data_IF_746259576169
#
_entry.id   IF_746259576169
#
_cell.length_a   1.000
_cell.length_b   1.000
_cell.length_c   1.000
_cell.angle_alpha   90.00
_cell.angle_beta   90.00
_cell.angle_gamma   90.00
#
_symmetry.space_group_name_H-M   'P 1'
#
loop_
_entity.id
_entity.type
_entity.pdbx_description
1 polymer ?
#
# COMPACT_ATOMS: atom_id res chain seq x y z
N UNK A 1 21.93 -24.56 4.41
CA UNK A 1 20.46 -24.59 4.33
C UNK A 1 19.89 -25.60 3.81
N UNK A 2 20.32 -25.63 2.30
CA UNK A 2 20.60 -27.42 1.74
C UNK A 2 19.88 -28.23 2.22
N UNK A 3 21.45 -28.58 2.95
CA UNK A 3 21.57 -29.64 3.52
C UNK A 3 20.69 -29.77 4.51
N UNK A 4 20.40 -28.74 5.91
CA UNK A 4 19.67 -28.78 6.97
C UNK A 4 18.24 -28.89 6.35
N UNK A 5 17.62 -28.21 5.24
CA UNK A 5 16.15 -29.05 4.82
C UNK A 5 16.05 -30.21 4.41
N UNK A 6 17.15 -30.62 3.26
CA UNK A 6 17.01 -32.24 3.08
C UNK A 6 17.11 -32.84 4.05
N UNK A 7 17.96 -32.77 5.19
CA UNK A 7 18.30 -33.41 6.71
C UNK A 7 16.55 -33.32 7.21
N UNK A 8 16.10 -32.39 7.75
CA UNK A 8 14.35 -32.19 8.20
C UNK A 8 13.58 -31.98 7.50
N UNK A 9 13.07 -32.81 6.01
CA UNK A 9 12.24 -31.96 4.66
C UNK A 9 10.81 -32.19 5.50
N UNK A 10 10.67 -33.60 6.03
CA UNK A 10 9.29 -33.59 6.87
C UNK A 10 8.82 -32.83 8.05
N UNK A 11 10.13 -31.72 8.60
CA UNK A 11 10.10 -31.31 9.87
C UNK A 11 9.75 -29.78 8.96
N UNK A 12 10.15 -29.21 8.12
CA UNK A 12 10.17 -27.94 7.47
C UNK A 12 8.96 -28.10 6.10
N UNK A 13 7.47 -27.07 6.37
CA UNK A 13 6.61 -26.64 5.15
C UNK A 13 6.18 -25.58 5.19
N UNK A 14 6.52 -24.97 4.09
CA UNK A 14 6.35 -23.63 3.20
C UNK A 14 4.76 -22.99 3.67
N UNK A 15 4.32 -22.22 4.05
CA UNK A 15 3.35 -21.69 3.66
C UNK A 15 3.29 -20.35 3.20
N UNK A 16 2.79 -20.14 2.10
CA UNK A 16 2.77 -18.69 1.94
C UNK A 16 2.18 -17.29 2.47
N UNK A 17 2.92 -16.20 2.91
CA UNK A 17 2.17 -15.45 3.46
C UNK A 17 2.20 -15.36 4.80
N UNK A 18 2.76 -16.69 5.36
CA UNK A 18 2.71 -16.89 6.71
C UNK A 18 3.57 -15.72 7.63
N UNK A 19 2.93 -14.71 7.92
CA UNK A 19 3.70 -14.07 9.08
C UNK A 19 3.49 -14.01 10.31
N UNK A 20 3.20 -15.51 10.59
CA UNK A 20 3.15 -15.43 11.98
C UNK A 20 4.57 -15.83 12.86
N UNK A 21 5.00 -15.47 13.81
CA UNK A 21 6.41 -16.12 14.70
C UNK A 21 5.64 -16.22 16.34
N UNK A 22 5.95 -17.55 15.88
CA UNK A 22 5.07 -18.48 17.16
C UNK A 22 6.23 -19.69 17.67
N UNK A 23 6.46 -19.41 19.04
CA UNK A 23 7.28 -20.81 19.23
C UNK A 23 6.25 -21.63 20.25
N UNK A 24 5.77 -23.04 20.23
CA UNK A 24 5.10 -23.86 21.37
C UNK A 24 6.06 -24.50 21.45
N UNK A 25 6.10 -24.79 22.79
CA UNK A 25 7.48 -25.94 23.90
C UNK A 25 6.59 -26.35 24.84
N UNK A 26 5.83 -27.61 24.96
CA UNK A 26 5.86 -28.31 25.87
C UNK A 26 4.19 -27.49 26.53
N UNK A 27 4.05 -26.81 27.47
CA UNK A 27 3.21 -26.50 28.30
C UNK A 27 3.15 -25.29 28.27
N UNK A 28 3.77 -24.38 27.55
CA UNK A 28 4.17 -23.03 27.03
C UNK A 28 4.15 -22.45 25.50
N UNK A 29 4.06 -21.45 25.55
CA UNK A 29 4.31 -20.81 24.03
C UNK A 29 4.87 -19.15 24.20
N UNK A 30 5.39 -18.85 22.89
CA UNK A 30 6.06 -17.58 23.25
C UNK A 30 5.74 -16.74 21.59
N UNK A 31 4.52 -15.95 21.82
CA UNK A 31 4.47 -15.05 20.46
C UNK A 31 4.60 -13.70 20.09
N UNK A 32 5.06 -12.87 19.08
CA UNK A 32 5.99 -11.89 19.23
C UNK A 32 5.99 -11.17 17.75
N UNK A 33 7.05 -10.02 17.94
CA UNK A 33 7.00 -9.35 16.33
C UNK A 33 8.79 -9.83 16.11
N UNK A 34 9.57 -10.20 16.99
CA UNK A 34 10.50 -11.23 16.45
C UNK A 34 10.41 -12.41 15.17
N UNK A 35 11.30 -11.66 14.31
CA UNK A 35 11.54 -12.90 13.52
C UNK A 35 12.79 -13.84 14.05
N UNK A 36 12.73 -14.98 13.61
CA UNK A 36 14.28 -16.23 14.01
C UNK A 36 15.17 -15.50 13.43
N UNK A 37 15.90 -14.92 13.71
CA UNK A 37 17.15 -14.34 13.14
C UNK A 37 17.86 -13.57 14.03
N UNK A 38 19.40 -13.49 13.98
CA UNK A 38 20.08 -12.79 14.81
C UNK A 38 19.51 -11.30 15.51
N UNK A 39 19.38 -10.60 14.55
CA UNK A 39 18.99 -9.31 13.96
C UNK A 39 17.83 -9.29 14.99
N UNK A 40 16.80 -9.81 14.71
CA UNK A 40 15.18 -9.62 15.06
C UNK A 40 15.46 -10.19 16.70
N UNK A 41 16.40 -11.54 17.33
CA UNK A 41 16.52 -12.12 18.30
C UNK A 41 17.35 -11.01 19.33
N UNK A 42 17.99 -10.48 18.94
CA UNK A 42 19.23 -9.46 20.01
C UNK A 42 19.77 -7.93 19.38
N UNK A 43 19.28 -7.66 18.32
CA UNK A 43 19.67 -6.37 17.70
C UNK A 43 18.31 -5.79 17.46
N UNK A 44 17.07 -5.17 17.36
CA UNK A 44 15.98 -4.29 17.19
C UNK A 44 15.26 -4.58 19.14
N UNK A 45 14.70 -3.56 19.09
CA UNK A 45 13.14 -3.04 20.21
C UNK A 45 12.43 -3.86 19.42
N UNK A 46 11.71 -5.46 20.25
CA UNK A 46 11.05 -6.40 19.78
C UNK A 46 9.85 -7.08 20.77
N UNK A 47 8.44 -6.72 20.73
CA UNK A 47 7.79 -7.07 21.52
C UNK A 47 7.17 -8.59 21.17
N UNK A 48 7.16 -9.27 22.49
CA UNK A 48 6.81 -10.11 22.63
C UNK A 48 6.11 -10.82 24.18
N UNK A 49 5.23 -11.82 24.23
CA UNK A 49 4.36 -12.29 25.07
C UNK A 49 4.69 -13.86 25.41
N UNK A 50 4.82 -14.20 26.49
CA UNK A 50 5.09 -15.80 27.03
C UNK A 50 3.67 -15.69 27.41
N UNK A 51 3.19 -17.34 27.02
CA UNK A 51 2.02 -17.54 27.25
C UNK A 51 2.34 -18.85 27.83
N UNK A 52 1.66 -19.13 29.31
CA UNK A 52 1.65 -20.21 30.23
C UNK A 52 0.06 -20.98 30.74
N UNK A 53 -0.66 -20.18 30.18
CA UNK A 53 -2.20 -19.92 30.39
C UNK A 53 -2.00 -21.79 29.38
N UNK A 54 -2.71 -22.97 29.31
CA UNK A 54 -3.29 -24.26 29.19
C UNK A 54 -4.10 -24.03 27.77
N UNK A 55 -4.98 -23.27 27.93
CA UNK A 55 -5.90 -23.14 26.70
C UNK A 55 -5.92 -22.39 25.81
N UNK A 56 -4.62 -21.27 26.20
CA UNK A 56 -3.62 -20.40 25.01
C UNK A 56 -3.02 -21.28 24.02
N UNK A 57 -2.49 -22.01 25.00
CA UNK A 57 -1.15 -23.03 24.72
C UNK A 57 -1.57 -24.02 24.11
N UNK A 58 -2.86 -24.57 24.39
CA UNK A 58 -3.39 -25.91 23.12
C UNK A 58 -4.19 -24.60 22.47
N UNK A 59 -4.78 -23.41 22.34
CA UNK A 59 -4.92 -23.14 21.14
C UNK A 59 -3.83 -22.77 20.16
N UNK A 60 -3.04 -22.27 20.33
CA UNK A 60 -1.96 -21.93 19.07
C UNK A 60 -1.53 -23.35 18.90
N UNK A 61 -1.62 -24.00 19.31
CA UNK A 61 -0.95 -25.62 18.92
C UNK A 61 -1.96 -26.52 17.97
N UNK A 62 -3.43 -26.44 18.37
CA UNK A 62 -4.58 -26.56 17.42
C UNK A 62 -4.32 -25.41 16.19
N UNK A 63 -4.40 -24.26 16.31
CA UNK A 63 -3.73 -23.33 15.09
C UNK A 63 -2.54 -24.33 13.70
N UNK A 64 -1.50 -24.31 14.95
CA UNK A 64 -0.37 -24.30 14.15
C UNK A 64 -0.31 -25.97 13.81
N UNK A 65 -1.19 -27.08 14.04
CA UNK A 65 -1.76 -28.12 13.54
C UNK A 65 -2.28 -28.49 12.00
N UNK A 66 -3.60 -27.02 12.10
CA UNK A 66 -4.29 -27.33 11.34
C UNK A 66 -2.91 -26.68 10.12
N UNK A 67 -1.85 -25.31 10.35
CA UNK A 67 -1.49 -25.26 9.29
C UNK A 67 -0.69 -26.05 8.99
N UNK A 68 -0.45 -26.96 9.33
CA UNK A 68 0.62 -28.05 9.73
C UNK A 68 -0.34 -28.90 8.58
N UNK A 69 -1.21 -29.62 8.82
CA UNK A 69 -2.35 -30.04 7.84
C UNK A 69 -2.73 -29.77 6.38
N UNK A 70 -2.49 -28.54 6.25
CA UNK A 70 -2.77 -27.78 5.21
C UNK A 70 -1.37 -27.73 4.11
N UNK A 71 -0.20 -27.58 4.96
CA UNK A 71 1.29 -27.27 4.61
C UNK A 71 1.65 -28.66 3.75
N UNK A 72 2.70 -28.18 2.72
CA UNK A 72 3.48 -29.30 2.09
C UNK A 72 4.76 -28.95 2.64
N UNK A 73 5.91 -30.26 3.03
CA UNK A 73 6.82 -30.03 2.94
C UNK A 73 8.09 -29.28 1.77
N UNK A 74 8.98 -28.40 2.00
CA UNK A 74 9.42 -27.74 1.09
C UNK A 74 10.12 -28.33 0.48
N UNK A 75 10.18 -28.35 -1.17
CA UNK A 75 10.21 -28.96 -2.13
C UNK A 75 11.98 -28.89 -2.61
N UNK A 76 12.63 -30.11 -2.46
CA UNK A 76 14.24 -29.59 -2.76
C UNK A 76 14.59 -28.96 -4.31
N UNK A 77 13.92 -29.33 -4.97
CA UNK A 77 14.08 -28.80 -6.30
C UNK A 77 13.58 -27.17 -6.75
N UNK A 78 12.72 -26.86 -5.56
CA UNK A 78 13.16 -25.13 -5.70
C UNK A 78 13.47 -24.40 -4.72
N UNK A 79 13.94 -25.49 -3.79
CA UNK A 79 15.39 -24.89 -2.75
C UNK A 79 16.19 -24.58 -3.60
N UNK A 80 16.44 -25.45 -4.69
CA UNK A 80 17.56 -25.56 -5.15
C UNK A 80 18.09 -24.43 -6.66
N UNK A 81 16.27 -24.03 -7.14
CA UNK A 81 15.91 -23.20 -7.69
C UNK A 81 16.69 -21.79 -6.94
N UNK A 82 15.74 -21.29 -6.11
CA UNK A 82 16.34 -20.53 -4.78
C UNK A 82 17.81 -20.37 -4.69
N UNK A 83 18.20 -21.40 -4.32
CA UNK A 83 19.27 -21.20 -4.08
C UNK A 83 20.76 -21.11 -4.97
N UNK A 84 20.81 -21.66 -6.51
CA UNK A 84 21.54 -21.37 -7.73
C UNK A 84 20.72 -20.42 -8.35
N UNK A 85 19.92 -19.39 -8.72
CA UNK A 85 19.36 -18.82 -9.01
C UNK A 85 20.54 -17.48 -7.86
N UNK A 86 21.93 -16.41 -9.47
CA UNK A 86 23.03 -16.32 -9.10
C UNK A 86 22.17 -13.94 -8.12
N UNK A 87 22.54 -14.16 -7.26
CA UNK A 87 22.42 -13.07 -6.58
C UNK A 87 22.49 -11.78 -7.59
N UNK A 88 21.85 -10.81 -7.72
CA UNK A 88 21.98 -9.82 -8.50
C UNK A 88 23.32 -8.82 -8.26
N UNK A 89 23.83 -8.96 -9.17
CA UNK A 89 24.97 -7.76 -8.84
C UNK A 89 24.68 -6.32 -8.19
N UNK A 90 26.16 -6.61 -7.71
CA UNK A 90 25.90 -5.90 -6.18
C UNK A 90 25.33 -3.98 -5.99
N UNK A 91 24.32 -3.75 -5.48
CA UNK A 91 24.11 -2.72 -4.87
C UNK A 91 22.72 -2.32 -4.03
N UNK A 92 23.19 -3.11 -2.99
CA UNK A 92 22.09 -2.23 -1.53
C UNK A 92 21.29 -3.55 -1.00
N UNK A 93 21.32 -3.13 0.13
CA UNK A 93 20.79 -4.21 1.21
C UNK A 93 18.93 -4.66 1.31
N UNK A 94 18.76 -5.44 0.88
CA UNK A 94 17.54 -6.51 1.17
C UNK A 94 17.12 -7.26 0.51
N UNK A 95 17.32 -8.92 -0.02
CA UNK A 95 16.77 -9.32 -0.65
C UNK A 95 15.79 -10.70 -0.34
N UNK A 96 14.28 -10.82 -1.14
CA UNK A 96 13.52 -11.96 -1.55
C UNK A 96 14.37 -12.39 -2.31
N UNK A 97 14.78 -13.78 -2.79
CA UNK A 97 15.12 -14.24 -4.48
C UNK A 97 13.95 -14.81 -5.10
N UNK A 98 14.01 -14.66 -6.61
CA UNK A 98 13.49 -14.84 -7.40
C UNK A 98 13.11 -15.98 -7.41
N UNK A 99 12.54 -16.76 -6.99
CA UNK A 99 12.06 -18.21 -6.69
C UNK A 99 11.46 -18.53 -5.38
N UNK A 100 10.25 -18.82 -5.40
CA UNK A 100 9.20 -19.11 -4.38
C UNK A 100 9.08 -20.55 -4.23
N UNK A 101 9.38 -21.22 -3.23
CA UNK A 101 8.97 -23.11 -2.73
C UNK A 101 7.32 -23.02 -3.50
N UNK A 102 7.46 -23.82 -3.44
CA UNK A 102 5.74 -24.60 -3.93
C UNK A 102 5.32 -25.15 -2.79
N UNK A 103 3.89 -24.77 -2.67
CA UNK A 103 3.20 -24.92 -1.11
C UNK A 103 2.05 -25.03 -1.44
N UNK A 104 1.08 -25.83 -1.17
CA UNK A 104 -0.29 -26.55 -1.57
C UNK A 104 -0.94 -25.66 -1.01
N UNK A 105 -0.81 -25.10 0.54
CA UNK A 105 -1.39 -24.47 1.47
C UNK A 105 -2.02 -23.06 0.92
N UNK A 106 -3.37 -23.06 1.35
CA UNK A 106 -4.31 -21.97 1.35
C UNK A 106 -3.52 -21.26 1.58
N UNK A 107 -3.87 -19.66 1.17
CA UNK A 107 -3.30 -18.45 1.90
C UNK A 107 -4.24 -18.40 3.01
N UNK A 108 -3.83 -17.34 4.16
CA UNK A 108 -4.12 -17.36 5.29
C UNK A 108 -4.89 -15.95 5.66
N UNK A 109 -5.85 -15.22 5.20
CA UNK A 109 -6.32 -13.82 5.50
C UNK A 109 -6.34 -14.20 7.48
N UNK A 110 -6.02 -13.39 7.96
CA UNK A 110 -6.61 -12.84 9.54
C UNK A 110 -7.88 -11.83 9.15
N UNK A 111 -8.61 -11.59 10.02
CA UNK A 111 -9.08 -10.86 10.44
C UNK A 111 -9.84 -10.43 11.66
N UNK A 112 -9.66 -9.28 12.62
CA UNK A 112 -9.85 -9.13 14.13
C UNK A 112 -11.51 -8.85 14.15
N UNK A 113 -11.81 -9.76 15.27
CA UNK A 113 -13.76 -10.09 15.74
C UNK A 113 -13.67 -8.63 16.39
N UNK A 114 -14.05 -7.57 16.45
CA UNK A 114 -14.64 -6.42 17.19
C UNK A 114 -16.15 -6.85 18.32
N UNK A 115 -15.10 -6.82 19.59
CA UNK A 115 -16.10 -7.10 20.71
C UNK A 115 -16.91 -5.59 20.76
N UNK A 116 -18.62 -5.15 20.78
CA UNK A 116 -19.18 -4.81 21.36
C UNK A 116 -19.79 -4.27 22.80
N UNK A 117 -18.92 -3.10 23.72
CA UNK A 117 -19.63 -2.62 24.39
C UNK A 117 -18.61 -2.10 25.15
N UNK A 118 -18.88 -0.25 25.09
CA UNK A 118 -19.19 0.99 26.09
C UNK A 118 -19.21 2.17 25.56
N UNK A 119 -20.71 2.61 25.81
CA UNK A 119 -21.05 4.06 24.93
C UNK A 119 -21.45 4.53 26.55
N UNK A 120 -20.86 5.30 26.72
CA UNK A 120 -21.34 6.46 27.60
C UNK A 120 -20.62 7.62 28.06
N UNK A 121 -21.02 8.79 27.81
CA UNK A 121 -20.97 10.60 28.82
C UNK A 121 -19.87 10.70 28.06
N UNK A 122 -20.25 11.91 27.37
CA UNK A 122 -20.02 13.18 27.70
C UNK A 122 -21.16 14.17 26.54
N UNK A 123 -21.57 14.55 26.65
CA UNK A 123 -23.50 15.35 25.96
C UNK A 123 -23.40 16.98 26.42
N UNK A 124 -22.22 17.78 26.49
CA UNK A 124 -22.80 19.47 26.84
C UNK A 124 -21.34 19.89 26.21
N UNK A 125 -20.49 19.58 25.83
CA UNK A 125 -18.96 20.36 25.51
C UNK A 125 -19.03 20.19 24.16
N UNK A 126 -19.64 19.46 23.19
CA UNK A 126 -19.44 19.00 22.16
C UNK A 126 -20.37 19.83 21.42
N UNK A 127 -21.27 20.88 21.24
CA UNK A 127 -22.04 21.00 20.18
C UNK A 127 -21.42 22.71 19.78
N UNK A 128 -21.00 23.33 20.72
CA UNK A 128 -20.07 24.84 20.43
C UNK A 128 -19.02 24.13 19.74
N UNK A 129 -18.39 23.30 20.20
CA UNK A 129 -16.97 22.35 19.37
C UNK A 129 -17.70 22.18 17.96
N UNK A 130 -18.78 21.55 17.73
CA UNK A 130 -19.07 21.26 16.14
C UNK A 130 -19.59 22.45 15.87
N UNK A 131 -19.81 23.49 15.95
CA UNK A 131 -20.33 24.68 15.24
C UNK A 131 -19.24 25.48 14.77
N UNK A 132 -18.12 25.80 15.23
CA UNK A 132 -16.77 25.91 15.08
C UNK A 132 -16.31 24.95 14.06
N UNK A 133 -16.30 23.44 13.91
CA UNK A 133 -15.75 22.97 13.31
C UNK A 133 -16.62 22.87 12.09
N UNK A 134 -18.08 23.45 12.07
CA UNK A 134 -18.58 23.02 10.90
C UNK A 134 -18.64 24.44 9.79
N UNK A 135 -18.25 25.14 10.27
CA UNK A 135 -17.86 26.58 9.97
C UNK A 135 -16.02 26.67 9.25
N UNK A 136 -15.73 25.80 10.02
CA UNK A 136 -13.93 25.71 9.56
C UNK A 136 -13.89 24.34 8.68
N UNK A 137 -14.96 23.34 8.59
CA UNK A 137 -14.62 22.10 7.37
C UNK A 137 -15.60 22.99 6.01
N UNK A 138 -16.31 23.67 6.18
CA UNK A 138 -17.57 24.55 5.19
C UNK A 138 -16.07 25.40 4.38
N UNK A 139 -15.45 26.44 5.26
CA UNK A 139 -14.38 27.39 4.73
C UNK A 139 -13.01 26.39 4.21
N UNK A 140 -12.55 25.01 4.51
CA UNK A 140 -11.61 24.38 4.06
C UNK A 140 -12.22 23.63 2.24
N UNK A 141 -13.35 23.10 2.68
CA UNK A 141 -13.94 22.63 1.63
C UNK A 141 -13.81 23.36 0.38
N UNK A 142 -14.34 24.96 0.49
CA UNK A 142 -14.08 25.77 -0.47
C UNK A 142 -12.93 25.94 -0.73
N UNK A 143 -12.19 26.38 0.16
CA UNK A 143 -10.53 26.43 -0.25
C UNK A 143 -9.97 25.08 -0.98
N UNK A 144 -10.16 24.37 -0.65
CA UNK A 144 -9.81 22.85 -1.18
C UNK A 144 -10.27 22.95 -2.72
N UNK A 145 -11.28 23.00 -3.30
CA UNK A 145 -12.17 23.23 -4.70
C UNK A 145 -11.65 24.51 -5.26
N UNK A 146 -11.40 25.44 -4.99
CA UNK A 146 -10.58 26.53 -5.53
C UNK A 146 -9.32 26.57 -5.84
N UNK A 147 -8.31 25.83 -4.79
CA UNK A 147 -7.06 24.88 -5.07
C UNK A 147 -7.72 24.21 -6.00
N UNK A 148 -7.82 23.39 -6.51
CA UNK A 148 -8.06 22.34 -7.26
C UNK A 148 -7.98 22.98 -8.84
N UNK A 149 -9.74 23.84 -8.85
CA UNK A 149 -9.68 24.92 -10.04
C UNK A 149 -8.46 25.57 -10.86
N UNK A 150 -7.59 26.27 -9.60
CA UNK A 150 -6.43 26.83 -10.12
C UNK A 150 -5.46 26.37 -10.93
N UNK A 151 -5.33 24.79 -9.73
CA UNK A 151 -4.23 23.92 -10.57
C UNK A 151 -4.76 23.39 -11.48
N UNK A 152 -6.02 23.05 -11.80
CA UNK A 152 -6.09 22.51 -13.36
C UNK A 152 -6.22 23.33 -14.67
N UNK A 153 -6.29 24.87 -14.06
CA UNK A 153 -6.15 25.52 -15.30
C UNK A 153 -4.81 25.81 -15.71
N UNK A 154 -3.90 25.20 -15.18
CA UNK A 154 -2.47 24.90 -15.56
C UNK A 154 -2.37 23.82 -17.03
N UNK A 155 -3.26 23.06 -16.86
CA UNK A 155 -3.34 21.70 -17.20
C UNK A 155 -3.28 22.21 -19.30
N UNK A 156 -2.97 21.08 -19.85
CA UNK A 156 -2.66 21.47 -21.62
C UNK A 156 -3.96 21.79 -21.70
N UNK A 157 -5.30 20.91 -21.80
CA UNK A 157 -7.08 21.45 -21.78
C UNK A 157 -7.60 20.75 -20.97
N UNK A 158 -8.95 20.63 -21.10
CA UNK A 158 -9.64 20.11 -20.38
C UNK A 158 -9.61 18.45 -20.69
N UNK A 159 -9.49 18.27 -21.80
CA UNK A 159 -9.50 16.45 -21.97
C UNK A 159 -8.39 15.80 -21.53
N UNK A 160 -7.50 16.95 -21.39
CA UNK A 160 -5.96 16.11 -20.62
C UNK A 160 -6.54 16.07 -19.26
N UNK A 161 -6.87 16.70 -18.37
CA UNK A 161 -7.30 16.56 -17.16
C UNK A 161 -8.52 15.73 -16.53
N UNK A 162 -9.34 15.02 -17.79
CA UNK A 162 -10.29 14.50 -17.72
C UNK A 162 -9.89 12.89 -17.38
N UNK A 163 -8.78 12.85 -18.89
CA UNK A 163 -8.50 11.31 -18.73
C UNK A 163 -7.69 11.03 -17.58
N UNK A 164 -7.13 11.99 -17.01
CA UNK A 164 -6.72 11.56 -15.54
C UNK A 164 -7.24 11.83 -14.44
N UNK A 165 -8.02 12.26 -14.43
CA UNK A 165 -9.64 12.15 -13.83
C UNK A 165 -9.89 10.55 -13.42
N UNK A 166 -10.19 9.97 -14.59
CA UNK A 166 -10.78 8.67 -15.45
C UNK A 166 -9.62 7.57 -14.75
N UNK A 167 -8.32 7.71 -14.88
CA UNK A 167 -6.98 7.00 -14.22
C UNK A 167 -7.15 6.48 -13.20
N UNK A 168 -7.50 8.29 -12.51
CA UNK A 168 -7.42 7.95 -10.85
C UNK A 168 -9.13 6.98 -10.42
N UNK A 169 -10.00 7.29 -10.77
CA UNK A 169 -11.42 6.36 -11.05
C UNK A 169 -10.71 5.06 -11.41
N UNK A 170 -9.97 4.70 -12.02
CA UNK A 170 -9.66 3.80 -12.13
C UNK A 170 -8.95 2.92 -11.00
N UNK A 171 -8.20 3.17 -10.59
CA UNK A 171 -7.03 3.10 -9.57
C UNK A 171 -8.33 2.80 -8.06
N UNK A 172 -9.07 3.64 -8.20
CA UNK A 172 -10.72 3.77 -6.95
C UNK A 172 -11.08 2.70 -6.89
N UNK A 173 -11.97 2.14 -8.52
CA UNK A 173 -12.29 0.94 -9.03
C UNK A 173 -11.58 -0.21 -8.52
N UNK A 174 -10.27 -0.23 -9.25
CA UNK A 174 -10.04 -1.51 -8.61
C UNK A 174 -9.14 -1.59 -7.16
N UNK A 175 -9.02 -1.19 -6.36
CA UNK A 175 -8.71 -0.95 -5.36
C UNK A 175 -9.90 -1.17 -4.16
N UNK A 176 -11.45 -0.69 -4.94
CA UNK A 176 -12.52 -0.92 -3.94
C UNK A 176 -12.25 0.16 -2.84
N UNK A 177 -11.48 1.26 -2.87
CA UNK A 177 -11.01 2.33 -1.74
C UNK A 177 -12.41 2.99 -1.96
N UNK A 178 -13.04 3.28 -0.77
CA UNK A 178 -13.60 4.86 -0.85
C UNK A 178 -13.55 5.59 -0.03
N UNK A 179 -14.40 7.21 -0.08
CA UNK A 179 -13.66 8.50 0.37
C UNK A 179 -13.44 8.38 1.77
N UNK A 180 -13.98 6.80 2.70
CA UNK A 180 -13.80 6.91 4.41
C UNK A 180 -12.51 6.73 4.76
N UNK A 181 -12.36 5.48 3.71
CA UNK A 181 -11.06 4.61 3.83
C UNK A 181 -10.12 5.08 4.61
N UNK A 182 -9.36 4.96 5.71
CA UNK A 182 -8.41 5.55 6.28
C UNK A 182 -7.18 5.43 5.77
N UNK A 183 -6.88 4.15 4.88
CA UNK A 183 -5.79 4.70 3.92
C UNK A 183 -5.58 5.42 2.70
N UNK A 184 -6.87 6.03 2.31
CA UNK A 184 -6.79 6.42 1.36
C UNK A 184 -6.57 7.91 1.42
N UNK A 185 -5.71 8.68 0.73
CA UNK A 185 -5.57 10.49 0.33
C UNK A 185 -5.70 10.78 -0.69
N UNK A 186 -6.74 11.59 -1.31
CA UNK A 186 -6.65 12.19 -2.51
C UNK A 186 -6.50 14.03 -2.25
N UNK A 187 -5.50 14.41 -2.50
CA UNK A 187 -5.07 15.86 -2.08
C UNK A 187 -4.94 16.49 -3.38
N UNK A 188 -5.00 17.98 -2.98
CA UNK A 188 -4.33 19.25 -3.69
C UNK A 188 -3.55 20.02 -2.71
N UNK A 189 -2.65 19.91 -2.84
CA UNK A 189 -1.40 20.46 -1.79
C UNK A 189 -1.27 21.86 -2.14
N UNK A 190 -1.05 23.33 -0.69
CA UNK A 190 -1.31 24.33 -1.12
C UNK A 190 0.27 24.59 -1.31
N UNK A 191 1.09 24.32 -1.37
CA UNK A 191 2.14 24.20 -1.55
C UNK A 191 2.84 24.41 -3.32
N UNK A 192 1.50 23.90 -4.26
CA UNK A 192 1.71 23.81 -5.65
C UNK A 192 1.85 22.72 -6.39
N UNK A 193 2.19 21.69 -5.76
CA UNK A 193 3.10 20.28 -6.04
C UNK A 193 2.13 19.58 -7.17
N UNK A 194 1.03 18.92 -6.82
CA UNK A 194 0.60 17.75 -7.43
C UNK A 194 -0.88 17.52 -7.30
N UNK A 195 -1.81 17.33 -8.20
CA UNK A 195 -3.11 16.56 -7.62
C UNK A 195 -2.62 15.27 -7.42
N UNK A 196 -3.01 14.50 -6.45
CA UNK A 196 -2.36 12.98 -6.11
C UNK A 196 -3.24 12.47 -5.54
N UNK A 197 -2.96 11.07 -5.65
CA UNK A 197 -3.44 9.77 -4.57
C UNK A 197 -2.51 9.00 -4.35
N UNK A 198 -2.68 8.87 -2.82
CA UNK A 198 -1.43 7.91 -1.94
C UNK A 198 -2.90 6.94 -1.49
N UNK A 199 -2.44 5.92 -1.42
CA UNK A 199 -2.69 4.68 -0.98
C UNK A 199 -1.70 4.56 0.33
N UNK A 200 -2.26 4.53 1.90
CA UNK A 200 -1.11 4.14 3.08
C UNK A 200 -0.17 5.11 3.02
N UNK A 201 1.25 5.23 3.05
CA UNK A 201 1.96 6.28 2.83
C UNK A 201 2.44 6.36 1.63
N UNK A 202 2.12 5.88 0.30
CA UNK A 202 2.54 6.36 -0.93
C UNK A 202 2.13 7.02 -1.71
N UNK A 203 2.60 7.86 -2.65
CA UNK A 203 1.84 8.23 -3.80
C UNK A 203 2.05 7.05 -4.83
N UNK A 204 0.26 6.93 -5.21
CA UNK A 204 0.55 5.72 -6.28
C UNK A 204 -0.19 6.56 -7.44
N UNK A 205 -0.55 7.49 -7.39
CA UNK A 205 -0.56 8.37 -9.21
C UNK A 205 -0.40 10.50 -8.96
N UNK A 206 0.00 10.56 -9.36
CA UNK A 206 -0.16 12.27 -9.65
C UNK A 206 -0.08 12.55 -10.47
N UNK A 207 -0.75 14.42 -10.89
CA UNK A 207 -0.36 14.98 -12.61
C UNK A 207 -0.74 16.12 -11.70
N UNK A 208 -0.32 17.47 -13.17
CA UNK A 208 -0.47 18.65 -12.74
C UNK A 208 0.62 19.31 -12.35
N UNK A 209 1.30 20.03 -12.22
CA UNK A 209 2.57 20.47 -11.46
C UNK A 209 2.55 22.23 -11.76
N UNK A 210 3.23 22.76 -10.73
CA UNK A 210 4.10 24.23 -11.16
C UNK A 210 4.97 24.08 -12.44
N UNK A 211 5.71 23.55 -11.92
CA UNK A 211 6.68 23.00 -12.89
C UNK A 211 6.49 22.48 -14.44
N UNK A 212 5.55 22.25 -14.75
CA UNK A 212 4.96 21.18 -16.12
C UNK A 212 4.12 20.14 -15.60
N UNK A 213 3.47 19.98 -17.22
CA UNK A 213 2.77 19.28 -17.15
C UNK A 213 3.33 17.13 -17.12
N UNK A 214 3.02 16.68 -16.26
CA UNK A 214 3.23 15.74 -16.23
C UNK A 214 2.70 14.93 -15.55
N UNK A 215 2.50 13.06 -15.56
CA UNK A 215 1.81 12.17 -14.93
C UNK A 215 3.07 11.29 -14.17
N UNK A 216 2.46 11.38 -13.02
CA UNK A 216 3.35 10.12 -11.93
C UNK A 216 2.56 8.59 -12.04
N UNK A 217 3.63 7.88 -11.96
CA UNK A 217 2.99 6.35 -12.02
C UNK A 217 3.95 5.88 -10.68
N UNK A 218 3.21 5.01 -9.69
CA UNK A 218 3.96 4.15 -9.13
C UNK A 218 4.25 2.64 -9.89
N UNK A 219 5.48 2.47 -9.82
CA UNK A 219 6.35 1.22 -10.57
C UNK A 219 7.23 0.32 -9.70
N UNK A 220 6.87 -0.99 -9.78
CA UNK A 220 7.53 -1.98 -9.44
C UNK A 220 9.08 -2.06 -9.81
N UNK A 221 9.53 -2.15 -8.78
CA UNK A 221 11.60 -2.52 -9.02
C UNK A 221 11.63 -3.32 -10.35
N UNK A 222 10.79 -4.30 -9.99
CA UNK A 222 10.78 -5.89 -10.98
C UNK A 222 9.85 -5.53 -12.56
N UNK A 223 9.81 -4.19 -12.77
CA UNK A 223 9.07 -4.16 -14.03
C UNK A 223 10.26 -3.96 -15.14
N UNK A 224 9.53 -4.71 -16.27
CA UNK A 224 10.47 -5.19 -17.80
C UNK A 224 10.36 -3.46 -18.33
N UNK A 225 11.73 -3.18 -18.44
CA UNK A 225 12.21 -2.13 -18.95
C UNK A 225 12.26 -0.40 -18.24
N UNK A 226 12.16 -1.23 -16.35
CA UNK A 226 12.21 -0.43 -15.87
C UNK A 226 13.40 0.87 -16.23
N UNK A 227 14.47 1.07 -15.89
CA UNK A 227 15.39 1.33 -15.98
C UNK A 227 15.58 2.87 -17.34
N UNK A 228 15.13 1.88 -18.43
CA UNK A 228 14.83 2.88 -19.68
C UNK A 228 13.60 3.75 -19.27
N UNK A 229 12.40 3.44 -18.61
CA UNK A 229 11.84 4.18 -18.25
C UNK A 229 11.99 5.69 -17.39
N UNK A 230 12.95 5.31 -16.42
CA UNK A 230 13.36 5.79 -15.11
C UNK A 230 14.17 7.22 -15.95
N UNK A 231 15.25 6.48 -17.08
CA UNK A 231 16.34 7.08 -17.81
C UNK A 231 15.21 8.31 -18.79
N UNK A 232 14.20 7.92 -18.83
CA UNK A 232 12.90 8.87 -20.17
C UNK A 232 11.80 9.55 -19.17
N UNK A 233 12.29 9.40 -17.73
CA UNK A 233 11.51 10.25 -16.39
C UNK A 233 11.86 11.41 -16.51
N UNK A 234 10.79 12.79 -16.25
CA UNK A 234 11.56 14.21 -15.70
C UNK A 234 11.94 13.91 -14.59
N UNK A 235 11.72 13.68 -13.80
CA UNK A 235 11.65 13.42 -12.29
C UNK A 235 12.03 12.22 -11.85
N UNK A 236 12.07 11.06 -10.67
CA UNK A 236 11.89 9.61 -9.91
C UNK A 236 12.19 10.04 -8.61
N UNK A 237 11.07 9.33 -7.77
CA UNK A 237 11.76 9.29 -6.67
C UNK A 237 11.31 7.77 -6.32
N UNK A 238 12.20 7.30 -5.22
CA UNK A 238 12.47 6.03 -4.95
C UNK A 238 12.61 5.75 -3.30
N UNK A 239 10.54 4.89 -3.07
CA UNK A 239 10.94 4.68 -1.86
C UNK A 239 11.41 3.39 -1.40
N UNK A 240 12.69 4.00 -0.49
CA UNK A 240 13.95 3.21 0.01
C UNK A 240 13.27 2.35 1.58
N UNK A 241 13.42 1.63 1.87
CA UNK A 241 13.48 1.00 3.31
C UNK A 241 11.96 0.27 3.94
N UNK A 242 11.46 -0.67 2.44
CA UNK A 242 10.11 -1.60 3.43
C UNK A 242 10.26 -2.94 2.15
N UNK A 243 9.74 -3.67 2.26
CA UNK A 243 9.19 -5.07 1.94
C UNK A 243 9.85 -4.70 0.44
N UNK A 244 8.93 -3.87 -0.24
CA UNK A 244 8.70 -3.56 -1.67
C UNK A 244 9.46 -2.39 -2.30
N UNK A 245 10.59 -2.10 -3.03
CA UNK A 245 10.91 -0.82 -3.62
C UNK A 245 10.28 -0.51 -4.86
N UNK A 246 9.75 0.33 -4.72
CA UNK A 246 8.75 1.16 -5.90
C UNK A 246 9.25 2.63 -6.27
N UNK A 247 9.04 2.58 -7.09
CA UNK A 247 9.54 3.97 -8.29
C UNK A 247 8.40 4.88 -8.69
N UNK A 248 8.81 6.27 -8.35
CA UNK A 248 7.46 7.18 -8.68
C UNK A 248 7.89 8.41 -9.48
N UNK A 249 8.49 7.56 -11.06
CA UNK A 249 8.91 8.08 -12.09
C UNK A 249 7.60 9.72 -12.42
N UNK A 250 7.66 10.50 -13.42
CA UNK A 250 7.10 11.47 -13.38
C UNK A 250 7.54 11.42 -15.31
N UNK A 251 6.03 11.42 -16.12
CA UNK A 251 6.55 11.37 -17.75
C UNK A 251 5.45 12.56 -17.87
N UNK A 252 6.14 13.47 -19.14
CA UNK A 252 5.36 14.24 -20.51
C UNK A 252 4.53 13.30 -20.56
N UNK A 253 4.75 12.14 -21.29
CA UNK A 253 3.85 11.48 -22.52
C UNK A 253 3.50 10.28 -21.38
N UNK A 254 2.86 10.59 -20.31
CA UNK A 254 2.31 9.87 -19.26
C UNK A 254 0.69 8.96 -19.57
N UNK A 255 0.00 10.21 -20.38
CA UNK A 255 -0.84 9.31 -21.33
C UNK A 255 -1.06 8.85 -22.16
N UNK A 256 0.08 8.35 -22.73
CA UNK A 256 0.61 7.54 -23.55
C UNK A 256 1.25 6.19 -23.44
N UNK A 257 2.57 6.39 -22.54
CA UNK A 257 2.83 5.05 -21.60
C UNK A 257 1.61 4.74 -21.02
N UNK A 258 0.73 5.13 -20.48
CA UNK A 258 -0.50 3.95 -20.21
C UNK A 258 -1.26 3.35 -20.78
N UNK A 259 -0.79 3.80 -22.34
CA UNK A 259 -1.49 2.99 -23.14
C UNK A 259 -1.39 1.31 -23.31
N UNK A 260 -0.07 1.00 -22.84
CA UNK A 260 0.97 -0.02 -22.93
C UNK A 260 0.45 -1.06 -21.60
N UNK A 261 -0.13 -2.16 -21.97
CA UNK A 261 -0.83 -2.84 -21.27
C UNK A 261 -0.36 -3.36 -19.95
N UNK A 262 1.53 -3.80 -20.62
CA UNK A 262 2.69 -3.95 -19.80
C UNK A 262 2.60 -2.99 -18.92
N UNK A 263 2.49 -1.94 -18.93
CA UNK A 263 2.79 -0.70 -18.10
C UNK A 263 1.82 -0.60 -17.09
N UNK A 264 0.57 -0.44 -17.35
CA UNK A 264 -1.01 -0.26 -17.10
C UNK A 264 -1.11 -1.55 -16.21
N UNK A 265 -0.12 -2.78 -16.22
CA UNK A 265 -0.75 -3.86 -15.20
C UNK A 265 -0.20 -3.68 -14.29
N UNK A 266 1.56 -3.34 -14.58
CA UNK A 266 2.46 -3.13 -13.58
C UNK A 266 2.24 -1.78 -12.60
N UNK A 267 1.50 -0.38 -12.82
CA UNK A 267 0.95 0.52 -12.26
C UNK A 267 -0.18 0.31 -11.29
N UNK A 268 -1.00 -0.81 -12.35
CA UNK A 268 -2.17 -1.29 -11.14
C UNK A 268 -1.60 -2.17 -10.34
N UNK A 269 -1.19 -3.17 -10.34
CA UNK A 269 -0.43 -4.33 -9.28
C UNK A 269 0.67 -3.58 -8.12
N UNK A 270 1.29 -2.39 -8.39
CA UNK A 270 2.31 -1.86 -7.77
C UNK A 270 1.03 -0.71 -6.74
N UNK A 271 -0.16 -0.21 -7.59
CA UNK A 271 -1.12 0.35 -6.62
C UNK A 271 -1.52 -0.54 -5.85
N UNK A 272 -2.14 -2.01 -5.94
CA UNK A 272 -2.86 -2.87 -4.77
C UNK A 272 -1.84 -3.26 -3.96
N UNK A 273 -0.62 -3.44 -3.96
CA UNK A 273 -0.32 -3.81 -3.35
C UNK A 273 0.70 -3.01 -1.72
N UNK A 274 -0.14 -1.39 -2.31
CA UNK A 274 -0.01 -0.59 -1.39
C UNK A 274 -1.36 -0.58 -0.46
N UNK A 275 -2.28 -1.47 -0.81
CA UNK A 275 -3.66 -1.59 -0.09
C UNK A 275 -3.50 -2.21 1.19
N UNK A 276 -4.16 -2.22 2.38
CA UNK A 276 -4.23 -2.92 3.37
C UNK A 276 -2.83 -2.57 3.88
N UNK A 277 -1.66 -2.80 3.21
CA UNK A 277 -0.35 -2.14 3.92
C UNK A 277 -0.27 -1.23 4.80
N UNK A 278 -0.92 -0.40 5.50
CA UNK A 278 -1.46 0.60 6.29
C UNK A 278 -2.46 0.64 6.36
N UNK A 279 -3.46 0.43 7.77
CA UNK A 279 -4.81 0.51 8.52
C UNK A 279 -4.84 1.93 8.02
N UNK A 280 -3.83 3.17 8.11
CA UNK A 280 -4.37 4.39 7.70
C UNK A 280 -3.33 5.39 7.38
N UNK A 281 -3.12 5.66 6.36
CA UNK A 281 -2.37 7.13 5.99
C UNK A 281 -2.07 8.16 7.01
N UNK A 282 -0.56 8.34 7.50
CA UNK A 282 -0.28 9.45 7.94
C UNK A 282 -0.58 10.68 7.29
N UNK A 283 -1.47 10.68 6.27
CA UNK A 283 -1.56 11.84 5.42
C UNK A 283 -2.97 12.46 5.73
N UNK A 284 -3.96 11.72 6.33
CA UNK A 284 -5.03 11.33 6.27
C UNK A 284 -5.99 12.05 6.66
N UNK A 285 -5.30 12.79 8.30
CA UNK A 285 -5.78 13.79 8.70
C UNK A 285 -5.54 15.35 8.62
N UNK A 286 -4.45 15.52 7.51
CA UNK A 286 -3.68 16.84 7.22
C UNK A 286 -3.91 17.23 5.94
N UNK A 287 -4.12 15.98 4.96
CA UNK A 287 -3.70 16.08 3.27
C UNK A 287 -4.82 15.75 2.59
N UNK A 288 -6.19 15.21 3.29
CA UNK A 288 -7.32 14.51 2.62
C UNK A 288 -7.86 15.42 2.19
N UNK A 289 -8.48 15.91 1.07
CA UNK A 289 -9.19 16.34 0.56
C UNK A 289 -10.09 15.78 -0.57
N UNK A 290 -11.61 15.63 0.02
CA UNK A 290 -12.94 14.85 -0.29
C UNK A 290 -13.24 15.58 -1.96
N UNK A 291 -12.81 16.53 -1.89
CA UNK A 291 -13.60 17.09 -3.03
C UNK A 291 -12.55 16.27 -4.46
N UNK A 292 -11.43 16.31 -4.40
CA UNK A 292 -10.47 15.73 -5.01
C UNK A 292 -11.11 13.82 -5.55
N UNK A 293 -11.52 13.59 -4.57
CA UNK A 293 -12.03 12.26 -4.52
C UNK A 293 -13.22 12.05 -5.37
N UNK A 294 -14.18 12.91 -4.91
CA UNK A 294 -15.67 13.03 -5.49
C UNK A 294 -15.38 13.79 -7.02
N UNK A 295 -14.10 14.14 -7.75
CA UNK A 295 -14.14 14.82 -8.83
C UNK A 295 -13.54 13.72 -9.76
N UNK A 296 -12.59 12.78 -8.95
CA UNK A 296 -12.94 11.60 -9.68
C UNK A 296 -13.52 10.45 -9.83
N UNK A 297 -14.56 10.37 -8.80
CA UNK A 297 -16.00 9.44 -8.84
C UNK A 297 -16.95 9.86 -9.22
N UNK A 298 -17.46 11.16 -9.21
CA UNK A 298 -18.54 11.29 -9.30
C UNK A 298 -18.88 12.46 -11.15
N UNK A 299 -19.15 12.06 -12.27
CA UNK A 299 -18.99 12.76 -13.38
C UNK A 299 -19.42 13.99 -13.43
N UNK A 300 -20.68 14.40 -12.62
CA UNK A 300 -21.15 15.62 -12.58
C UNK A 300 -20.73 16.92 -12.44
N UNK A 301 -19.93 16.40 -11.31
CA UNK A 301 -19.38 17.14 -10.35
C UNK A 301 -17.78 17.35 -10.85
N UNK A 302 -17.55 16.61 -11.25
CA UNK A 302 -15.98 16.46 -12.44
C UNK A 302 -16.52 17.76 -13.53
N UNK A 303 -17.66 17.39 -14.27
CA UNK A 303 -17.99 18.33 -15.09
C UNK A 303 -17.72 19.97 -14.80
N UNK A 304 -18.06 20.18 -13.76
CA UNK A 304 -18.49 21.41 -12.95
C UNK A 304 -17.61 22.04 -12.96
N UNK A 305 -16.37 21.50 -12.32
CA UNK A 305 -14.96 21.37 -12.15
C UNK A 305 -14.33 21.66 -13.52
N UNK A 306 -14.06 20.91 -14.24
CA UNK A 306 -14.17 21.35 -15.59
C UNK A 306 -14.46 22.35 -16.30
N UNK A 307 -15.47 22.55 -16.10
CA UNK A 307 -16.41 23.89 -16.68
C UNK A 307 -16.17 25.20 -16.18
N UNK A 308 -15.53 24.89 -14.52
CA UNK A 308 -14.97 26.60 -14.28
C UNK A 308 -13.48 26.48 -14.44
N UNK A 309 -12.61 25.18 -14.54
CA UNK A 309 -11.01 25.71 -14.98
C UNK A 309 -10.61 25.86 -16.50
N UNK A 310 -11.70 25.83 -17.06
CA UNK A 310 -11.51 25.79 -18.75
C UNK A 310 -12.85 26.64 -19.26
N UNK A 311 -13.22 27.40 -18.67
CA UNK A 311 -14.41 28.64 -19.54
C UNK A 311 -13.83 28.23 -21.41
N UNK A 312 -14.84 28.43 -21.85
CA UNK A 312 -15.17 28.52 -23.48
C UNK A 312 -14.77 29.85 -23.96
#
# INVERSE_FOLDING_TARGET
MREFVARHHEDVHDVRDLHAKAIVAGDRAFVGSANFTRKGLAGRDELAVTLDEPELVDELRSWFGELWSISSPAELDDLDEFINTPPPTSGGTNRQPAVSISSDATEITSALLEDTDQKSKTVETANSARERNRDERNTLSTDAHDRLIKRLERAPNREWVERHFELMQEILKVTGLTENDLQLVTSVPPSGSEVRAIVGNRVVFGFVNTAGNWTRFILPDGMQRLPELLEESAHSFHFTGEEFSLHLPAFVDGLQRIEDQVFRRAWLRATLAEVDRREQSPYRSRSHEPIVYYTATDPTLRSEILDAAFPE
#
